data_IF_253693447177
#
_entry.id   IF_253693447177
#
_cell.length_a   1.000
_cell.length_b   1.000
_cell.length_c   1.000
_cell.angle_alpha   90.00
_cell.angle_beta   90.00
_cell.angle_gamma   90.00
#
_symmetry.space_group_name_H-M   'P 1'
#
loop_
_entity.id
_entity.type
_entity.pdbx_description
1 polymer ?
#
# COMPACT_ATOMS: atom_id res chain seq x y z
N UNK A 1 -47.54 24.00 -55.80
CA UNK A 1 -46.02 23.51 -56.36
C UNK A 1 -45.06 24.52 -55.36
N UNK A 2 -44.50 24.28 -54.66
CA UNK A 2 -43.08 24.61 -54.54
C UNK A 2 -42.52 24.34 -52.83
N UNK A 3 -41.90 23.52 -52.94
CA UNK A 3 -40.68 22.28 -52.38
C UNK A 3 -39.82 24.00 -51.42
N UNK A 4 -39.49 23.88 -50.24
CA UNK A 4 -38.48 24.57 -49.91
C UNK A 4 -37.40 23.18 -48.93
N UNK A 5 -36.25 23.22 -48.92
CA UNK A 5 -35.58 22.11 -48.27
C UNK A 5 -35.53 22.78 -46.81
N UNK A 6 -35.52 21.95 -45.74
CA UNK A 6 -35.18 22.22 -44.07
C UNK A 6 -33.90 21.24 -44.41
N UNK A 7 -32.67 21.85 -44.19
CA UNK A 7 -31.26 21.13 -44.02
C UNK A 7 -31.12 21.04 -42.62
N UNK A 8 -31.67 19.90 -41.92
CA UNK A 8 -31.06 19.12 -40.81
C UNK A 8 -29.53 18.81 -40.72
N UNK A 9 -29.11 19.78 -39.83
CA UNK A 9 -27.60 19.38 -38.80
C UNK A 9 -27.47 18.67 -38.26
N UNK A 10 -26.79 17.67 -38.65
CA UNK A 10 -26.83 16.33 -37.70
C UNK A 10 -25.39 16.41 -36.67
N UNK A 11 -25.22 16.78 -35.66
CA UNK A 11 -24.39 17.38 -34.80
C UNK A 11 -24.27 15.73 -34.30
N UNK A 12 -23.05 15.37 -34.91
CA UNK A 12 -21.86 14.00 -34.27
C UNK A 12 -21.40 14.57 -33.31
N UNK A 13 -21.40 14.09 -31.92
CA UNK A 13 -20.75 14.27 -30.74
C UNK A 13 -19.71 13.48 -30.54
N UNK A 14 -18.40 13.91 -31.14
CA UNK A 14 -17.06 13.30 -30.90
C UNK A 14 -16.68 13.47 -29.51
N UNK A 15 -17.34 12.37 -28.50
CA UNK A 15 -16.48 11.73 -27.16
C UNK A 15 -15.20 11.52 -27.58
N UNK A 16 -14.28 12.76 -27.15
CA UNK A 16 -13.02 12.75 -27.18
C UNK A 16 -13.13 11.68 -26.08
N UNK A 17 -12.21 10.57 -25.51
CA UNK A 17 -11.68 9.84 -23.95
C UNK A 17 -10.87 11.53 -23.40
N UNK A 18 -11.28 11.93 -22.30
CA UNK A 18 -10.66 12.60 -21.52
C UNK A 18 -9.77 12.15 -20.82
N UNK A 19 -8.01 11.51 -21.42
CA UNK A 19 -7.45 11.16 -20.70
C UNK A 19 -7.12 12.01 -19.52
N UNK A 20 -7.20 11.35 -18.29
CA UNK A 20 -7.09 11.93 -17.09
C UNK A 20 -5.33 11.69 -17.18
N UNK A 21 -4.84 12.89 -16.92
CA UNK A 21 -3.63 12.61 -17.20
C UNK A 21 -3.42 12.39 -15.51
N UNK A 22 -3.09 10.85 -15.08
CA UNK A 22 -2.62 10.56 -13.77
C UNK A 22 -1.54 11.30 -13.19
N UNK A 23 -1.94 12.29 -12.79
CA UNK A 23 -0.90 12.90 -11.75
C UNK A 23 0.28 12.30 -11.45
N UNK A 24 1.87 12.88 -11.69
CA UNK A 24 2.54 11.95 -10.92
C UNK A 24 2.66 11.70 -9.57
N UNK A 25 2.74 10.66 -8.92
CA UNK A 25 2.82 10.73 -6.86
C UNK A 25 3.70 11.29 -6.62
N UNK A 26 3.59 12.88 -6.12
CA UNK A 26 4.18 13.75 -4.92
C UNK A 26 4.85 13.15 -4.05
N UNK A 27 6.06 13.28 -3.80
CA UNK A 27 6.67 13.43 -2.58
C UNK A 27 6.76 14.75 -1.65
N UNK A 28 5.35 15.13 -0.45
CA UNK A 28 5.64 16.13 -0.16
C UNK A 28 6.89 16.34 1.42
N UNK A 29 7.03 17.60 1.06
CA UNK A 29 8.31 17.58 2.78
C UNK A 29 8.95 18.83 2.89
N UNK A 30 9.68 19.08 3.65
CA UNK A 30 10.02 20.79 4.25
C UNK A 30 11.93 20.17 4.46
N UNK A 31 12.73 21.60 3.53
CA UNK A 31 14.05 21.29 4.62
C UNK A 31 14.25 22.32 5.37
N UNK A 32 14.69 22.07 6.92
CA UNK A 32 15.31 22.80 7.45
C UNK A 32 16.83 23.18 7.59
N UNK A 33 17.24 23.95 7.72
CA UNK A 33 18.63 23.80 8.85
C UNK A 33 18.55 24.64 10.00
N UNK A 34 19.22 23.66 11.03
CA UNK A 34 19.31 23.59 12.23
C UNK A 34 20.62 24.21 12.12
N UNK A 35 19.90 25.83 13.67
CA UNK A 35 21.14 26.52 14.23
C UNK A 35 21.52 26.14 15.28
N UNK A 36 22.46 27.10 15.90
CA UNK A 36 23.34 25.72 16.87
C UNK A 36 22.10 26.45 18.66
N UNK A 37 21.65 26.52 18.49
CA UNK A 37 19.81 26.71 19.65
C UNK A 37 19.08 25.82 19.11
N UNK A 38 19.24 24.93 18.63
CA UNK A 38 18.02 24.18 17.83
C UNK A 38 16.66 24.77 17.09
N UNK A 39 16.72 26.55 16.97
CA UNK A 39 15.96 26.98 15.81
C UNK A 39 16.14 26.25 14.49
N UNK A 40 14.39 26.07 13.97
CA UNK A 40 14.60 25.27 12.67
C UNK A 40 14.21 26.81 11.77
N UNK A 41 14.97 26.79 10.80
CA UNK A 41 15.70 27.88 9.90
C UNK A 41 14.53 27.16 8.50
N UNK A 42 13.48 27.49 7.80
CA UNK A 42 13.56 27.10 6.44
C UNK A 42 14.02 26.99 5.19
N UNK A 43 14.87 26.31 4.80
CA UNK A 43 15.61 26.02 3.33
C UNK A 43 14.91 26.54 2.10
N UNK A 44 15.39 28.01 1.80
CA UNK A 44 14.38 27.87 0.71
C UNK A 44 15.50 27.96 -0.26
N UNK A 45 15.17 27.99 -1.46
CA UNK A 45 16.02 27.94 -2.61
C UNK A 45 17.36 26.91 -2.63
N UNK A 46 16.60 25.32 -2.21
CA UNK A 46 17.76 24.15 -2.03
C UNK A 46 17.27 23.22 -2.95
N UNK A 47 17.96 22.54 -3.88
CA UNK A 47 17.79 21.36 -4.59
C UNK A 47 17.31 20.11 -3.56
N UNK A 48 16.22 19.46 -3.94
CA UNK A 48 15.98 17.99 -3.79
C UNK A 48 15.93 17.43 -5.00
N UNK A 49 16.28 16.29 -4.56
CA UNK A 49 16.49 15.12 -5.35
C UNK A 49 15.91 13.56 -4.74
N UNK A 50 15.99 12.62 -5.53
CA UNK A 50 16.27 11.20 -5.41
C UNK A 50 17.44 10.77 -5.90
N UNK A 51 18.63 9.80 -5.08
CA UNK A 51 19.50 8.95 -5.37
C UNK A 51 19.39 8.65 -7.00
N UNK A 52 20.68 8.56 -7.99
CA UNK A 52 21.04 8.09 -9.14
C UNK A 52 19.42 9.19 -9.98
N UNK A 53 18.96 10.28 -9.60
CA UNK A 53 18.26 11.28 -10.27
C UNK A 53 18.94 12.37 -10.67
N UNK A 54 18.96 12.98 -12.28
CA UNK A 54 19.20 14.26 -12.36
C UNK A 54 18.46 15.05 -12.45
N UNK A 55 17.17 15.14 -12.00
CA UNK A 55 15.92 16.08 -12.49
C UNK A 55 15.48 16.40 -11.00
N UNK A 56 16.15 17.34 -10.25
CA UNK A 56 15.80 18.07 -8.69
C UNK A 56 14.35 18.90 -9.18
N UNK A 57 14.02 18.79 -7.59
CA UNK A 57 13.10 19.66 -7.30
C UNK A 57 13.67 20.57 -6.41
N UNK A 58 13.27 22.19 -6.37
CA UNK A 58 13.68 23.39 -5.46
C UNK A 58 12.75 23.42 -4.35
N UNK A 59 13.20 23.99 -3.15
CA UNK A 59 12.42 24.42 -2.07
C UNK A 59 11.61 25.49 -2.51
N UNK A 60 10.44 25.96 -1.89
CA UNK A 60 9.84 26.64 -1.54
C UNK A 60 9.95 28.23 -0.55
N UNK A 61 10.09 29.39 -0.18
CA UNK A 61 9.84 30.28 0.84
C UNK A 61 10.06 29.38 1.98
N UNK A 62 9.27 29.14 2.50
CA UNK A 62 8.81 28.00 3.83
C UNK A 62 9.66 26.39 3.55
N UNK A 63 10.85 26.25 2.74
CA UNK A 63 11.40 25.19 2.68
C UNK A 63 10.88 24.10 2.40
N UNK A 64 9.51 24.12 2.06
CA UNK A 64 8.64 23.08 1.50
C UNK A 64 9.31 22.68 -0.07
N UNK A 65 9.00 21.16 -0.47
CA UNK A 65 9.54 20.86 -2.08
C UNK A 65 8.01 20.09 -2.46
N UNK A 66 7.86 19.95 -3.65
CA UNK A 66 7.27 18.56 -3.78
C UNK A 66 7.77 18.01 -5.21
N UNK A 67 8.34 16.92 -4.67
CA UNK A 67 9.05 16.01 -5.17
C UNK A 67 8.53 15.00 -6.02
N UNK A 68 8.55 14.92 -7.43
CA UNK A 68 7.88 14.04 -8.35
C UNK A 68 8.41 12.36 -8.37
N UNK A 69 7.87 11.52 -7.41
CA UNK A 69 8.14 10.17 -7.59
C UNK A 69 8.64 9.12 -9.28
N UNK A 70 9.26 8.95 -9.21
CA UNK A 70 9.25 8.37 -10.37
C UNK A 70 8.32 6.80 -10.65
N UNK A 71 7.98 6.88 -12.49
CA UNK A 71 6.74 5.88 -12.29
C UNK A 71 7.36 4.61 -13.37
N UNK A 72 6.90 3.90 -13.72
CA UNK A 72 6.97 2.82 -14.85
C UNK A 72 6.08 2.08 -15.12
N UNK A 73 6.08 1.65 -16.76
CA UNK A 73 4.86 1.28 -17.09
C UNK A 73 4.82 -0.56 -17.14
N UNK A 74 4.16 -0.62 -16.73
CA UNK A 74 3.67 -2.20 -16.65
C UNK A 74 2.51 -3.07 -17.07
N UNK A 75 2.87 -3.89 -18.20
CA UNK A 75 1.82 -4.38 -18.94
C UNK A 75 0.87 -2.97 -19.43
N UNK A 76 0.78 -1.69 -19.59
CA UNK A 76 0.17 -0.82 -20.47
C UNK A 76 -0.42 0.11 -19.24
N UNK A 77 0.11 -0.15 -18.17
CA UNK A 77 -0.26 0.99 -16.69
C UNK A 77 0.56 1.73 -16.03
N UNK A 78 0.59 2.76 -15.90
CA UNK A 78 1.57 3.22 -15.67
C UNK A 78 1.91 3.30 -13.71
N UNK A 79 2.65 2.89 -13.02
CA UNK A 79 2.74 2.15 -11.44
C UNK A 79 4.15 3.28 -10.63
N UNK A 80 3.76 3.73 -10.06
CA UNK A 80 5.21 4.24 -8.63
C UNK A 80 6.11 3.39 -9.08
N UNK A 81 7.19 3.52 -9.21
CA UNK A 81 8.49 2.42 -9.27
C UNK A 81 8.97 2.26 -7.57
N UNK A 82 8.35 3.15 -6.74
CA UNK A 82 8.35 2.85 -5.09
C UNK A 82 7.00 2.31 -4.41
N UNK A 83 6.85 1.71 -3.62
CA UNK A 83 5.62 1.52 -2.74
C UNK A 83 5.92 2.12 -1.52
N UNK A 84 4.76 2.65 -0.95
CA UNK A 84 5.08 2.31 0.94
C UNK A 84 5.10 1.83 1.31
N UNK A 85 6.88 2.60 2.35
CA UNK A 85 7.84 2.16 3.11
C UNK A 85 8.51 1.60 2.50
N UNK A 86 8.85 1.51 1.26
CA UNK A 86 9.98 1.41 0.92
C UNK A 86 11.12 2.36 0.66
N UNK A 87 12.40 2.08 1.05
CA UNK A 87 13.66 2.87 1.36
C UNK A 87 14.09 3.69 -0.01
N UNK A 88 13.57 4.73 0.44
CA UNK A 88 14.15 5.72 -0.85
C UNK A 88 15.21 6.77 0.16
N UNK A 89 16.43 7.71 -0.92
CA UNK A 89 17.39 7.67 -0.50
C UNK A 89 16.90 9.50 -1.22
N UNK A 90 17.09 10.82 -0.32
CA UNK A 90 16.82 12.01 -0.53
C UNK A 90 18.24 12.66 -0.45
N UNK A 91 18.25 13.51 -1.77
CA UNK A 91 19.58 13.82 -1.49
C UNK A 91 19.48 15.12 -1.90
N UNK A 92 20.18 16.59 -0.98
CA UNK A 92 19.62 17.94 -0.32
C UNK A 92 21.17 18.72 -0.95
N UNK A 93 20.53 19.11 -2.20
CA UNK A 93 22.00 20.28 -2.47
C UNK A 93 22.25 21.42 -2.25
N UNK A 94 23.24 21.49 -0.85
CA UNK A 94 23.39 22.46 -0.13
C UNK A 94 24.57 22.30 -0.02
N UNK A 95 25.76 23.01 -0.18
CA UNK A 95 27.43 22.81 -0.16
C UNK A 95 27.82 23.28 1.35
N UNK A 96 28.34 21.88 1.92
CA UNK A 96 29.10 22.21 3.77
C UNK A 96 28.20 22.06 4.67
N UNK A 97 27.07 21.88 4.03
CA UNK A 97 25.75 21.14 4.70
C UNK A 97 25.34 19.45 5.02
N UNK A 98 25.20 18.80 5.81
CA UNK A 98 24.55 17.25 5.87
C UNK A 98 23.07 17.07 6.32
N UNK A 99 22.69 16.22 5.76
CA UNK A 99 21.17 15.46 5.93
C UNK A 99 21.64 15.29 7.34
N UNK A 100 20.99 15.73 8.66
CA UNK A 100 21.16 14.92 9.86
C UNK A 100 20.31 14.10 10.23
N UNK A 101 18.46 14.46 9.59
CA UNK A 101 17.38 14.19 9.84
C UNK A 101 16.30 13.84 8.74
N UNK A 102 16.22 12.96 8.11
CA UNK A 102 16.63 11.47 7.91
C UNK A 102 18.20 11.07 7.72
N UNK A 103 19.22 10.64 8.54
CA UNK A 103 20.29 9.65 8.18
C UNK A 103 20.86 9.71 6.56
N UNK A 104 21.49 10.69 6.08
CA UNK A 104 22.20 10.79 5.09
C UNK A 104 20.86 10.46 3.80
N UNK A 105 19.95 10.95 4.76
CA UNK A 105 18.44 11.88 3.82
C UNK A 105 17.78 10.69 3.30
N UNK A 106 18.40 9.04 4.20
CA UNK A 106 17.86 7.68 3.99
C UNK A 106 16.25 7.60 4.48
N UNK A 107 15.10 6.98 4.00
CA UNK A 107 13.70 7.59 4.68
C UNK A 107 12.83 6.35 4.23
N UNK A 108 11.80 5.66 4.62
CA UNK A 108 10.59 5.16 4.34
C UNK A 108 10.01 6.08 3.72
N UNK A 109 9.39 5.54 2.27
CA UNK A 109 8.59 6.38 1.73
C UNK A 109 6.69 6.38 2.08
N UNK A 110 6.70 7.33 3.13
CA UNK A 110 5.16 7.58 3.62
C UNK A 110 4.00 6.59 2.24
N UNK A 111 2.86 6.24 3.63
CA UNK A 111 2.48 5.52 3.10
C UNK A 111 1.04 5.98 2.70
N UNK A 112 0.69 7.40 2.98
CA UNK A 112 -0.42 8.19 2.71
C UNK A 112 0.32 9.50 1.97
N UNK A 113 1.08 9.47 0.67
CA UNK A 113 1.75 10.76 0.27
C UNK A 113 0.91 11.93 0.05
N UNK A 114 -0.48 12.03 0.22
CA UNK A 114 -1.38 12.99 0.43
C UNK A 114 -1.83 13.69 1.57
N UNK A 115 -1.15 13.20 2.73
CA UNK A 115 -1.12 13.60 4.08
C UNK A 115 -0.02 13.99 5.09
N UNK A 116 0.81 12.69 4.34
CA UNK A 116 1.95 12.67 4.96
C UNK A 116 3.48 13.26 4.54
N UNK A 117 4.26 14.05 5.12
CA UNK A 117 5.16 15.23 4.55
C UNK A 117 6.55 14.52 5.65
N UNK A 118 8.10 14.18 4.56
CA UNK A 118 9.26 13.95 4.83
C UNK A 118 9.53 15.41 5.59
N UNK A 119 10.25 15.61 6.36
CA UNK A 119 11.29 16.63 7.02
C UNK A 119 12.56 16.18 7.17
N UNK A 120 13.61 16.84 6.76
CA UNK A 120 14.89 16.81 6.24
C UNK A 120 15.54 17.99 7.25
N UNK A 121 16.33 17.75 7.88
CA UNK A 121 17.09 18.82 8.82
C UNK A 121 18.48 18.44 8.51
N UNK A 122 18.89 19.85 8.13
CA UNK A 122 20.66 20.37 7.51
C UNK A 122 21.53 20.58 8.92
N UNK A 123 22.33 19.86 9.17
CA UNK A 123 23.81 20.81 9.90
C UNK A 123 24.62 20.68 9.34
N UNK A 124 25.16 21.81 9.60
CA UNK A 124 26.63 22.36 8.90
C UNK A 124 27.75 21.27 9.16
N UNK A 125 28.35 21.11 8.96
CA UNK A 125 29.90 20.39 8.28
C UNK A 125 30.74 21.01 9.01
N UNK A 126 31.12 19.91 10.10
CA UNK A 126 32.02 20.12 11.73
C UNK A 126 30.53 20.57 12.58
N UNK A 127 29.37 20.45 12.65
CA UNK A 127 28.59 20.34 13.57
C UNK A 127 28.43 18.74 14.84
N UNK A 128 28.56 19.26 15.99
CA UNK A 128 28.39 17.70 16.97
C UNK A 128 27.56 17.54 16.78
N UNK A 129 26.59 17.85 16.68
CA UNK A 129 24.93 17.55 16.72
C UNK A 129 24.79 16.79 15.52
N UNK A 130 26.28 16.19 14.24
CA UNK A 130 25.97 14.84 13.61
C UNK A 130 26.35 13.65 14.40
N UNK A 131 26.82 14.06 15.44
CA UNK A 131 27.37 12.87 16.65
C UNK A 131 26.03 12.05 16.98
N UNK A 132 24.86 11.47 16.74
CA UNK A 132 24.09 11.22 16.98
C UNK A 132 24.03 9.25 16.53
N UNK A 133 23.16 8.54 17.46
CA UNK A 133 23.22 7.44 17.58
C UNK A 133 22.77 6.61 16.13
N UNK A 134 22.31 7.19 16.01
CA UNK A 134 21.41 6.59 14.67
C UNK A 134 22.40 6.73 13.45
N UNK A 135 22.91 8.03 13.29
CA UNK A 135 24.33 8.05 12.47
C UNK A 135 25.28 7.35 12.76
N UNK A 136 26.18 7.02 14.05
CA UNK A 136 26.64 5.68 14.15
C UNK A 136 25.99 4.54 13.85
N UNK A 137 25.12 4.10 14.30
CA UNK A 137 24.57 2.75 13.88
C UNK A 137 24.66 2.97 12.33
N UNK A 138 24.16 3.91 11.37
CA UNK A 138 24.52 3.34 10.03
C UNK A 138 25.94 3.46 9.69
N UNK A 139 26.48 4.18 10.18
CA UNK A 139 28.26 4.25 9.59
C UNK A 139 28.60 2.94 10.02
N UNK A 140 28.56 1.99 11.19
CA UNK A 140 28.57 0.74 11.76
C UNK A 140 28.32 -0.37 10.41
N UNK A 141 26.90 0.02 10.48
CA UNK A 141 26.42 -1.15 9.27
C UNK A 141 26.81 -0.71 7.91
N UNK A 142 27.16 -0.01 7.54
CA UNK A 142 27.63 0.53 6.01
C UNK A 142 29.46 -0.15 6.38
N UNK A 143 29.76 0.02 7.18
CA UNK A 143 31.09 -0.33 7.44
C UNK A 143 31.04 -2.15 7.56
N UNK A 144 30.24 -2.51 7.92
CA UNK A 144 29.98 -3.92 8.16
C UNK A 144 29.43 -4.42 6.60
N UNK A 145 28.79 -4.15 6.42
CA UNK A 145 28.46 -4.71 5.01
C UNK A 145 29.51 -4.31 3.68
N UNK A 146 30.39 -3.30 3.59
CA UNK A 146 31.95 -3.29 2.86
C UNK A 146 32.80 -4.32 3.23
N UNK A 147 33.27 -4.20 4.47
CA UNK A 147 33.68 -5.15 5.01
C UNK A 147 33.53 -6.58 4.90
N UNK A 148 32.37 -6.96 4.52
CA UNK A 148 32.20 -8.54 3.92
C UNK A 148 32.16 -8.45 2.91
N UNK A 149 32.11 -7.51 1.99
CA UNK A 149 31.92 -7.54 0.24
C UNK A 149 32.86 -7.83 0.06
N UNK A 150 34.32 -6.75 0.38
CA UNK A 150 35.75 -7.06 0.62
C UNK A 150 36.33 -8.31 0.46
N UNK A 151 36.17 -9.31 1.51
CA UNK A 151 36.71 -10.30 2.51
C UNK A 151 36.67 -11.33 0.84
N UNK A 152 37.88 -11.86 0.62
CA UNK A 152 38.32 -12.84 -0.14
C UNK A 152 38.96 -14.15 0.56
N UNK A 153 38.24 -15.36 -0.46
CA UNK A 153 37.89 -16.89 0.50
C UNK A 153 39.23 -16.98 0.56
N UNK A 154 40.43 -16.75 0.16
CA UNK A 154 41.49 -16.91 0.46
C UNK A 154 42.23 -16.24 1.48
N UNK A 155 41.92 -15.26 1.85
CA UNK A 155 42.13 -14.21 2.94
C UNK A 155 41.78 -14.81 4.53
N UNK A 156 42.60 -15.02 5.01
CA UNK A 156 42.69 -15.56 6.44
C UNK A 156 41.93 -14.69 7.63
N UNK A 157 42.13 -13.01 7.47
CA UNK A 157 41.85 -12.36 8.16
C UNK A 157 41.46 -11.04 7.59
N UNK A 158 40.54 -10.48 8.08
CA UNK A 158 39.71 -9.26 7.45
C UNK A 158 40.80 -7.87 7.96
N UNK A 159 41.15 -7.23 6.13
CA UNK A 159 41.73 -6.24 6.34
C UNK A 159 41.56 -4.98 7.53
N UNK A 160 42.82 -4.64 8.39
CA UNK A 160 42.29 -3.33 9.30
C UNK A 160 42.53 -2.20 8.40
N UNK A 161 43.05 -2.16 7.31
CA UNK A 161 42.76 -1.19 6.00
C UNK A 161 41.50 -0.63 6.24
N UNK A 162 40.18 -1.26 5.95
CA UNK A 162 39.33 -0.99 5.65
C UNK A 162 38.08 -0.35 6.78
N UNK A 163 39.05 -0.61 8.15
CA UNK A 163 38.19 0.34 9.24
C UNK A 163 39.18 1.36 9.00
N UNK A 164 39.99 1.95 8.77
CA UNK A 164 41.17 3.07 8.75
C UNK A 164 40.20 3.42 7.71
N UNK A 165 40.59 3.37 6.64
CA UNK A 165 39.93 4.07 5.90
C UNK A 165 38.47 4.17 5.70
N UNK A 166 37.45 3.72 6.78
CA UNK A 166 35.91 3.73 6.67
C UNK A 166 36.19 5.11 7.67
N UNK A 167 37.17 5.28 8.50
CA UNK A 167 37.19 6.17 9.91
C UNK A 167 37.55 7.81 9.26
N UNK A 168 38.43 7.04 7.92
CA UNK A 168 39.21 8.48 6.94
C UNK A 168 37.86 9.11 6.15
N UNK A 169 37.24 8.61 5.57
CA UNK A 169 36.12 8.81 4.86
C UNK A 169 34.76 9.65 6.07
N UNK A 170 34.66 8.98 7.22
CA UNK A 170 33.68 9.84 7.84
C UNK A 170 34.04 11.09 8.46
N UNK A 171 35.30 10.90 8.71
CA UNK A 171 35.71 12.36 9.14
C UNK A 171 35.78 13.57 8.10
N UNK A 172 36.33 13.12 6.72
CA UNK A 172 36.21 13.90 5.20
C UNK A 172 34.81 14.65 5.26
N UNK A 173 33.89 13.11 5.39
CA UNK A 173 32.06 13.57 5.05
C UNK A 173 31.52 14.55 6.26
N UNK A 174 32.34 14.40 7.41
CA UNK A 174 31.29 14.89 8.67
C UNK A 174 32.20 16.39 8.97
N UNK A 175 33.79 16.71 8.47
CA UNK A 175 34.25 17.37 8.55
C UNK A 175 34.54 18.02 9.97
N UNK A 176 35.37 16.73 10.64
CA UNK A 176 36.19 16.81 11.67
C UNK A 176 37.71 15.55 11.54
N UNK A 177 38.24 15.87 12.19
CA UNK A 177 39.63 15.06 12.61
C UNK A 177 39.53 13.80 12.76
N UNK A 178 40.42 13.10 12.06
CA UNK A 178 39.63 11.33 11.88
C UNK A 178 40.23 10.97 13.84
N UNK A 179 40.99 11.23 14.12
CA UNK A 179 41.39 11.09 15.25
C UNK A 179 39.98 11.34 16.63
N UNK A 180 39.39 12.51 16.62
CA UNK A 180 38.05 12.97 16.99
C UNK A 180 36.99 11.67 16.88
N UNK A 181 37.09 11.51 14.99
CA UNK A 181 36.39 10.89 14.92
C UNK A 181 35.92 9.32 15.65
N UNK A 182 37.75 8.91 15.31
CA UNK A 182 37.90 7.81 15.95
C UNK A 182 37.17 7.38 18.05
N UNK A 183 37.88 9.04 18.48
CA UNK A 183 37.16 8.77 19.98
C UNK A 183 35.76 8.73 19.95
N UNK A 184 35.38 9.64 19.13
CA UNK A 184 33.86 9.17 19.45
C UNK A 184 32.85 7.75 19.09
N UNK A 185 33.59 7.44 17.80
CA UNK A 185 32.83 6.06 17.39
C UNK A 185 33.74 5.00 18.89
N UNK A 186 34.43 5.00 19.25
CA UNK A 186 34.96 4.20 20.31
C UNK A 186 34.54 4.24 21.93
N UNK A 187 34.08 5.71 21.71
CA UNK A 187 32.71 5.84 22.62
C UNK A 187 31.51 5.67 22.32
N UNK A 188 31.06 5.33 21.41
CA UNK A 188 29.77 5.01 21.09
C UNK A 188 29.40 3.61 21.17
N UNK A 189 30.74 2.62 20.66
CA UNK A 189 31.06 1.50 20.95
C UNK A 189 30.56 0.97 22.46
N UNK A 190 31.30 1.55 23.62
CA UNK A 190 30.95 1.38 24.56
C UNK A 190 29.85 1.82 25.21
N UNK A 191 29.24 2.77 24.85
CA UNK A 191 27.33 3.73 24.78
C UNK A 191 26.39 2.12 24.15
N UNK A 192 26.80 1.66 22.38
CA UNK A 192 26.10 0.51 22.86
C UNK A 192 26.04 -0.87 23.17
N UNK A 193 27.20 -1.12 23.90
CA UNK A 193 27.25 -2.91 24.69
C UNK A 193 26.26 -2.52 25.65
N UNK A 194 25.65 -1.34 26.03
CA UNK A 194 24.70 -1.21 27.17
C UNK A 194 23.22 -0.99 26.89
N UNK A 195 22.99 -1.22 25.59
CA UNK A 195 22.50 -0.60 24.67
C UNK A 195 20.77 -1.63 25.13
N UNK A 196 19.65 -1.34 25.13
CA UNK A 196 18.74 -2.25 25.17
C UNK A 196 18.72 -3.79 23.77
N UNK A 197 18.84 -2.92 22.43
CA UNK A 197 18.79 -3.63 21.51
C UNK A 197 20.15 -4.76 21.29
N UNK A 198 19.76 -5.97 21.06
CA UNK A 198 20.94 -6.50 20.36
C UNK A 198 21.62 -6.26 19.67
N UNK A 199 20.86 -5.28 18.59
CA UNK A 199 21.65 -5.19 16.91
C UNK A 199 22.57 -3.82 17.35
N UNK A 200 22.59 -3.11 18.25
CA UNK A 200 24.15 -2.44 18.69
C UNK A 200 24.56 -2.47 19.30
N UNK A 201 24.54 -3.72 20.23
CA UNK A 201 25.48 -4.14 20.37
C UNK A 201 26.53 -4.94 19.76
N UNK A 202 25.54 -5.89 18.79
CA UNK A 202 25.83 -6.33 17.59
C UNK A 202 27.14 -5.74 16.58
N UNK A 203 26.96 -4.52 15.88
CA UNK A 203 27.22 -3.43 15.66
C UNK A 203 28.87 -2.76 16.40
N UNK A 204 28.53 -2.77 17.80
CA UNK A 204 29.58 -2.82 18.45
C UNK A 204 30.87 -3.52 18.64
N UNK A 205 30.70 -5.10 19.19
CA UNK A 205 31.43 -6.24 19.20
C UNK A 205 31.99 -6.15 17.50
N UNK A 206 31.24 -5.67 16.34
CA UNK A 206 31.47 -6.05 15.11
C UNK A 206 32.72 -4.78 14.79
N UNK A 207 32.89 -3.41 15.64
CA UNK A 207 33.36 -2.52 15.21
C UNK A 207 35.00 -2.49 16.15
N UNK A 208 34.19 -3.42 17.02
CA UNK A 208 35.59 -4.48 18.02
C UNK A 208 36.48 -4.83 17.45
N UNK A 209 35.82 -5.55 16.57
CA UNK A 209 36.63 -6.88 15.56
C UNK A 209 36.20 -8.03 16.76
N UNK A 210 34.77 -8.45 17.08
CA UNK A 210 34.71 -9.53 18.07
C UNK A 210 34.01 -10.22 17.93
N UNK A 211 33.90 -10.61 16.00
CA UNK A 211 33.09 -11.19 15.31
C UNK A 211 32.36 -12.42 16.19
N UNK A 212 32.71 -12.92 16.73
CA UNK A 212 31.99 -14.46 17.58
C UNK A 212 31.71 -13.75 17.80
N UNK A 213 31.23 -12.97 18.99
CA UNK A 213 30.27 -12.51 20.29
C UNK A 213 29.19 -11.61 19.46
N UNK A 214 29.75 -10.56 18.26
CA UNK A 214 28.98 -9.78 16.98
C UNK A 214 27.90 -10.69 16.46
N UNK A 215 28.42 -12.12 16.03
CA UNK A 215 27.39 -13.22 15.05
C UNK A 215 26.20 -13.64 16.26
N UNK A 216 26.42 -14.03 17.31
CA UNK A 216 25.69 -14.78 18.74
C UNK A 216 24.74 -13.45 18.48
N UNK A 217 24.95 -11.61 19.11
CA UNK A 217 24.33 -10.60 19.40
C UNK A 217 23.17 -10.64 17.64
N UNK A 218 24.07 -10.82 16.84
CA UNK A 218 22.95 -10.56 15.65
C UNK A 218 22.03 -11.79 15.32
N UNK A 219 22.35 -13.19 15.91
CA UNK A 219 21.14 -13.63 15.96
C UNK A 219 20.05 -13.72 16.35
N UNK A 220 20.84 -12.80 18.09
CA UNK A 220 19.50 -12.79 18.78
C UNK A 220 18.47 -11.34 18.83
N UNK A 221 19.10 -10.74 17.93
CA UNK A 221 18.48 -9.44 17.40
C UNK A 221 17.77 -10.04 15.75
N UNK A 222 17.77 -10.94 15.37
CA UNK A 222 16.90 -11.80 13.81
C UNK A 222 15.79 -12.24 14.59
N UNK A 223 16.75 -12.97 15.62
CA UNK A 223 15.09 -13.44 16.54
C UNK A 223 14.04 -13.23 17.21
N UNK A 224 14.93 -11.80 17.74
CA UNK A 224 13.61 -11.04 18.08
C UNK A 224 12.66 -10.40 17.23
N UNK A 225 13.42 -9.94 15.42
CA UNK A 225 12.88 -9.60 15.00
C UNK A 225 11.68 -10.60 14.10
N UNK A 226 12.35 -11.79 13.78
CA UNK A 226 11.63 -12.62 13.46
C UNK A 226 10.12 -13.25 14.26
N UNK A 227 10.51 -13.11 15.34
CA UNK A 227 9.10 -13.22 16.54
C UNK A 227 7.80 -12.00 15.73
N UNK A 228 8.75 -10.86 16.42
CA UNK A 228 8.17 -9.95 15.95
C UNK A 228 7.23 -10.27 14.60
N UNK A 229 7.66 -10.23 13.53
CA UNK A 229 7.51 -10.43 12.24
C UNK A 229 6.08 -12.28 12.32
N UNK A 230 6.14 -12.62 13.26
CA UNK A 230 5.25 -14.26 13.10
C UNK A 230 3.68 -13.34 14.02
N UNK A 231 3.86 -12.23 14.86
CA UNK A 231 3.40 -12.10 16.16
C UNK A 231 2.44 -10.75 14.88
N UNK A 232 2.95 -10.37 14.29
CA UNK A 232 2.13 -9.53 13.28
C UNK A 232 1.56 -10.39 12.00
N UNK A 233 1.87 -10.77 11.95
CA UNK A 233 1.39 -12.47 10.89
C UNK A 233 0.19 -12.88 11.68
N UNK A 234 0.28 -13.14 12.89
CA UNK A 234 -1.03 -13.75 13.08
C UNK A 234 -2.11 -12.79 13.48
N UNK A 235 -1.65 -11.82 13.65
CA UNK A 235 -2.41 -10.91 13.62
C UNK A 235 -3.10 -10.30 13.04
N UNK A 236 -2.59 -10.08 11.83
CA UNK A 236 -3.32 -10.07 10.56
C UNK A 236 -4.45 -10.89 9.91
N UNK A 237 -3.87 -12.60 10.35
CA UNK A 237 -4.74 -13.65 10.10
C UNK A 237 -6.04 -13.53 10.90
N UNK A 238 -5.93 -12.94 11.96
CA UNK A 238 -7.05 -13.02 13.26
C UNK A 238 -7.85 -11.27 12.81
N UNK A 239 -7.43 -10.81 12.01
CA UNK A 239 -7.99 -9.38 11.85
C UNK A 239 -8.87 -9.81 10.15
N UNK A 240 -7.84 -10.67 9.50
CA UNK A 240 -8.73 -11.29 8.16
C UNK A 240 -10.17 -12.35 8.72
N UNK A 241 -9.84 -12.77 9.58
CA UNK A 241 -10.72 -13.75 10.09
C UNK A 241 -12.09 -13.06 10.77
N UNK A 242 -11.62 -11.87 11.44
CA UNK A 242 -12.70 -11.26 12.25
C UNK A 242 -13.48 -10.36 11.11
N UNK A 243 -12.82 -9.74 9.89
CA UNK A 243 -13.38 -9.11 8.74
C UNK A 243 -14.47 -9.73 8.03
N UNK A 244 -13.90 -10.80 8.19
CA UNK A 244 -15.07 -12.39 7.86
C UNK A 244 -16.05 -12.52 8.12
N UNK A 245 -15.88 -12.48 9.21
CA UNK A 245 -17.17 -12.80 10.12
C UNK A 245 -17.96 -11.27 10.26
N UNK A 246 -17.04 -10.15 10.56
CA UNK A 246 -18.49 -9.49 10.32
C UNK A 246 -19.15 -9.15 9.01
N UNK A 247 -18.71 -9.61 7.78
CA UNK A 247 -19.38 -9.48 6.75
C UNK A 247 -20.13 -10.44 6.84
N UNK A 248 -20.03 -11.72 7.34
CA UNK A 248 -21.23 -13.07 7.29
C UNK A 248 -22.31 -12.17 8.46
N UNK A 249 -21.60 -11.46 9.25
CA UNK A 249 -22.60 -10.59 9.86
C UNK A 249 -24.07 -9.45 9.75
N UNK A 250 -22.81 -8.90 8.89
CA UNK A 250 -23.36 -8.13 7.84
C UNK A 250 -24.33 -8.03 6.67
N UNK A 251 -24.20 -9.61 6.59
CA UNK A 251 -24.95 -9.64 5.62
C UNK A 251 -26.47 -10.27 5.67
N UNK A 252 -25.86 -11.47 6.96
CA UNK A 252 -27.18 -11.99 7.48
C UNK A 252 -28.09 -10.76 7.78
N UNK A 253 -27.74 -9.22 8.29
CA UNK A 253 -29.17 -8.41 8.72
C UNK A 253 -29.33 -8.05 7.45
N UNK A 254 -28.46 -7.55 6.57
CA UNK A 254 -29.38 -7.36 5.09
C UNK A 254 -29.99 -8.51 4.42
N UNK A 255 -29.76 -9.20 4.81
CA UNK A 255 -31.20 -10.57 4.35
C UNK A 255 -32.11 -10.52 5.16
N UNK A 256 -31.61 -10.41 6.26
CA UNK A 256 -33.17 -10.43 7.67
C UNK A 256 -34.15 -8.83 7.10
N UNK A 257 -33.59 -7.75 7.06
CA UNK A 257 -34.34 -6.82 6.05
C UNK A 257 -34.57 -7.00 4.74
N UNK A 258 -34.08 -8.17 3.68
CA UNK A 258 -35.19 -8.38 2.69
C UNK A 258 -35.97 -8.78 2.51
N UNK A 259 -35.87 -10.09 3.91
CA UNK A 259 -37.01 -11.14 4.31
C UNK A 259 -38.04 -10.07 4.76
N UNK A 260 -37.81 -9.67 5.72
CA UNK A 260 -38.84 -8.34 6.32
C UNK A 260 -39.55 -8.41 5.05
N UNK A 261 -38.99 -7.26 4.56
CA UNK A 261 -39.43 -6.49 3.20
C UNK A 261 -40.08 -7.82 2.15
N UNK A 262 -39.91 -8.66 1.58
CA UNK A 262 -40.30 -9.72 0.94
C UNK A 262 -41.49 -9.99 2.01
N UNK A 263 -41.61 -10.34 3.07
CA UNK A 263 -42.58 -10.69 3.89
C UNK A 263 -43.64 -9.66 3.47
N UNK A 264 -43.26 -8.68 3.64
CA UNK A 264 -44.51 -7.24 3.99
C UNK A 264 -44.87 -6.97 2.33
N UNK A 265 -44.14 -8.32 1.36
CA UNK A 265 -44.87 -7.58 -0.45
C UNK A 265 -44.40 -6.53 -0.86
N UNK A 266 -42.87 -5.76 -0.10
CA UNK A 266 -42.26 -4.78 -0.59
C UNK A 266 -41.18 -4.57 -1.58
N UNK A 267 -41.45 -5.74 -2.54
CA UNK A 267 -40.35 -6.37 -3.43
C UNK A 267 -39.38 -5.68 -4.29
N UNK A 268 -39.14 -4.93 -4.02
CA UNK A 268 -38.60 -3.49 -4.43
C UNK A 268 -37.42 -3.35 -3.41
N UNK A 269 -37.96 -2.90 -2.29
CA UNK A 269 -37.25 -3.20 -1.21
C UNK A 269 -36.49 -4.61 -0.97
N UNK A 270 -37.19 -5.27 -0.59
CA UNK A 270 -36.03 -6.34 -0.62
C UNK A 270 -35.01 -6.40 -1.38
N UNK A 271 -34.75 -6.44 -2.88
CA UNK A 271 -34.43 -6.24 -3.99
C UNK A 271 -33.07 -5.57 -3.63
N UNK A 272 -33.15 -4.59 -2.99
CA UNK A 272 -32.06 -3.19 -3.05
C UNK A 272 -31.56 -3.96 -1.62
N UNK A 273 -32.14 -4.41 -0.37
CA UNK A 273 -31.09 -4.85 1.01
C UNK A 273 -30.64 -6.05 0.23
N UNK A 274 -30.86 -6.95 -0.70
CA UNK A 274 -30.28 -7.86 -0.91
C UNK A 274 -28.99 -7.79 -2.04
N UNK A 275 -29.32 -6.68 -2.60
CA UNK A 275 -28.27 -6.12 -3.77
C UNK A 275 -26.77 -5.72 -2.85
N UNK A 276 -27.21 -4.69 -1.83
CA UNK A 276 -26.72 -4.01 -0.55
C UNK A 276 -25.84 -5.42 -0.15
N UNK A 277 -26.34 -6.14 0.04
CA UNK A 277 -25.61 -7.80 0.85
C UNK A 277 -24.75 -8.22 -0.37
N UNK A 278 -25.39 -8.63 -1.49
CA UNK A 278 -23.86 -8.71 -2.24
C UNK A 278 -22.69 -7.83 -2.64
N UNK A 279 -23.04 -6.55 -2.38
CA UNK A 279 -22.12 -5.59 -2.88
C UNK A 279 -21.26 -5.26 -1.80
N UNK A 280 -21.04 -6.29 -0.56
CA UNK A 280 -20.02 -6.05 0.66
C UNK A 280 -19.63 -7.49 0.66
N UNK A 281 -20.05 -8.75 0.05
CA UNK A 281 -19.45 -10.12 -0.34
C UNK A 281 -17.81 -9.94 -0.62
N UNK A 282 -16.79 -10.72 -0.30
CA UNK A 282 -15.33 -10.90 -1.24
C UNK A 282 -16.20 -11.54 -2.38
N UNK A 283 -15.47 -11.47 -3.67
CA UNK A 283 -15.25 -12.23 -4.65
C UNK A 283 -14.68 -13.49 -4.56
N UNK A 284 -13.66 -14.06 -3.87
CA UNK A 284 -13.13 -14.99 -3.97
C UNK A 284 -12.74 -15.95 -2.62
N UNK A 285 -14.25 -15.42 -1.69
CA UNK A 285 -14.03 -16.00 -0.06
C UNK A 285 -15.96 -16.26 -0.41
N UNK A 286 -16.11 -16.88 0.79
CA UNK A 286 -17.71 -16.72 0.94
C UNK A 286 -18.53 -17.33 0.14
N UNK A 287 -18.15 -18.20 -0.81
CA UNK A 287 -19.05 -18.78 -1.73
C UNK A 287 -20.58 -18.97 -1.95
N UNK A 288 -20.53 -20.04 -0.84
CA UNK A 288 -22.12 -20.38 -0.94
C UNK A 288 -22.38 -19.42 -0.10
N UNK A 289 -22.33 -18.52 0.89
CA UNK A 289 -23.15 -17.00 0.76
C UNK A 289 -23.68 -16.25 0.04
N UNK A 290 -22.43 -16.10 -1.09
CA UNK A 290 -23.15 -15.75 -2.07
C UNK A 290 -24.01 -16.22 -2.81
N UNK A 291 -23.80 -17.24 -2.92
CA UNK A 291 -24.78 -18.11 -3.74
C UNK A 291 -26.68 -18.15 -3.18
N UNK A 292 -26.52 -18.37 -2.04
CA UNK A 292 -27.61 -17.73 -0.92
C UNK A 292 -28.25 -16.32 -1.13
N UNK A 293 -27.52 -15.22 -1.40
CA UNK A 293 -27.98 -13.90 -1.35
C UNK A 293 -28.09 -14.01 -3.01
N UNK A 294 -27.55 -14.68 -4.21
CA UNK A 294 -28.33 -14.59 -5.45
C UNK A 294 -29.48 -15.47 -5.56
N UNK A 295 -29.78 -16.35 -4.77
CA UNK A 295 -31.12 -17.09 -4.85
C UNK A 295 -31.78 -15.96 -3.97
N UNK A 296 -31.88 -15.22 -3.21
CA UNK A 296 -32.57 -14.07 -2.72
C UNK A 296 -32.81 -12.84 -3.57
N UNK A 297 -32.02 -12.77 -4.12
CA UNK A 297 -31.98 -11.66 -5.55
C UNK A 297 -32.96 -12.57 -6.61
N UNK A 298 -32.76 -13.54 -6.66
CA UNK A 298 -33.38 -14.17 -7.62
C UNK A 298 -35.09 -14.24 -7.64
N UNK A 299 -35.27 -14.55 -6.40
CA UNK A 299 -36.65 -14.64 -6.06
C UNK A 299 -37.30 -13.23 -5.95
N UNK A 300 -36.70 -12.22 -5.56
CA UNK A 300 -36.90 -10.79 -5.43
C UNK A 300 -37.68 -10.33 -7.01
N UNK A 301 -36.47 -10.27 -7.77
CA UNK A 301 -36.34 -10.05 -9.59
C UNK A 301 -37.64 -10.99 -9.53
N UNK A 302 -37.98 -12.69 -9.85
CA UNK A 302 -38.86 -13.43 -10.11
C UNK A 302 -40.47 -12.83 -9.38
N UNK A 303 -40.45 -12.14 -7.85
CA UNK A 303 -41.47 -11.95 -7.86
C UNK A 303 -42.21 -10.68 -8.28
N UNK A 304 -41.51 -9.61 -8.37
CA UNK A 304 -41.16 -8.51 -8.94
C UNK A 304 -41.79 -8.64 -11.27
N UNK A 305 -41.19 -9.40 -11.40
CA UNK A 305 -41.47 -9.86 -13.26
C UNK A 305 -43.21 -10.21 -12.75
N UNK A 306 -43.48 -11.37 -12.29
CA UNK A 306 -45.07 -11.78 -12.26
C UNK A 306 -45.82 -10.85 -12.10
N UNK A 307 -45.31 -9.55 -11.48
CA UNK A 307 -46.57 -8.56 -10.52
C UNK A 307 -46.00 -7.12 -11.57
N UNK A 308 -45.64 -6.88 -12.56
CA UNK A 308 -44.96 -6.32 -13.48
C UNK A 308 -45.87 -6.48 -14.99
N UNK A 309 -45.65 -5.50 -15.77
CA UNK A 309 -45.90 -5.88 -17.27
C UNK A 309 -44.99 -5.16 -18.06
N UNK A 310 -45.03 -5.44 -19.05
CA UNK A 310 -44.11 -4.89 -20.29
C UNK A 310 -42.78 -5.09 -20.28
N UNK A 311 -42.19 -4.30 -20.89
CA UNK A 311 -40.17 -4.28 -20.71
C UNK A 311 -40.20 -4.58 -18.78
N UNK A 312 -40.59 -4.01 -18.11
CA UNK A 312 -40.26 -4.49 -16.58
C UNK A 312 -40.67 -5.92 -16.45
N UNK A 313 -41.50 -6.45 -16.40
CA UNK A 313 -41.46 -7.70 -16.20
C UNK A 313 -40.48 -8.41 -16.84
N UNK A 314 -39.95 -8.55 -18.21
CA UNK A 314 -39.27 -9.08 -18.87
C UNK A 314 -37.61 -8.98 -18.51
N UNK A 315 -37.14 -7.54 -17.94
CA UNK A 315 -36.06 -7.26 -17.44
C UNK A 315 -36.00 -7.86 -16.15
N UNK A 316 -36.87 -7.62 -15.11
CA UNK A 316 -37.06 -8.50 -13.80
C UNK A 316 -36.98 -10.07 -13.96
N UNK A 317 -37.54 -10.84 -14.70
CA UNK A 317 -37.65 -11.98 -15.36
C UNK A 317 -35.99 -12.71 -15.67
N UNK A 318 -35.56 -11.85 -16.65
CA UNK A 318 -33.79 -11.93 -17.17
C UNK A 318 -33.00 -11.91 -15.94
N UNK A 319 -33.15 -10.94 -15.26
CA UNK A 319 -32.05 -10.83 -14.10
C UNK A 319 -32.39 -11.94 -13.17
N UNK A 320 -33.86 -12.50 -12.57
CA UNK A 320 -34.03 -13.57 -11.98
C UNK A 320 -33.47 -14.96 -12.68
N UNK A 321 -33.55 -14.86 -13.98
CA UNK A 321 -32.60 -16.17 -14.41
C UNK A 321 -30.99 -16.42 -14.58
N UNK A 322 -30.80 -15.10 -14.48
CA UNK A 322 -29.11 -14.89 -14.32
C UNK A 322 -28.91 -15.19 -13.16
N UNK A 323 -29.51 -14.34 -12.20
CA UNK A 323 -28.67 -14.54 -10.70
C UNK A 323 -28.94 -16.28 -10.13
N UNK A 324 -30.12 -17.10 -10.85
CA UNK A 324 -30.21 -18.63 -10.95
C UNK A 324 -29.18 -19.17 -11.09
N UNK A 325 -28.78 -18.94 -12.57
CA UNK A 325 -28.50 -19.63 -13.30
C UNK A 325 -27.11 -19.64 -12.57
N UNK A 326 -26.35 -18.26 -11.81
CA UNK A 326 -25.25 -18.17 -10.87
C UNK A 326 -24.84 -19.05 -9.74
N UNK A 327 -26.02 -18.60 -9.07
CA UNK A 327 -26.07 -19.94 -7.96
C UNK A 327 -26.28 -21.02 -8.08
N UNK A 328 -26.81 -21.58 -9.30
CA UNK A 328 -26.71 -23.15 -9.65
C UNK A 328 -25.53 -23.80 -9.96
N UNK A 329 -24.54 -22.54 -10.67
CA UNK A 329 -23.00 -22.67 -11.16
C UNK A 329 -22.23 -22.94 -9.86
N UNK A 330 -22.47 -22.20 -8.98
CA UNK A 330 -21.65 -21.98 -7.84
C UNK A 330 -22.15 -23.08 -6.64
N UNK A 331 -23.45 -23.29 -6.71
CA UNK A 331 -23.47 -24.41 -5.83
C UNK A 331 -23.40 -26.42 -6.18
N UNK A 332 -23.01 -25.96 -7.48
CA UNK A 332 -22.83 -27.32 -8.52
C UNK A 332 -21.06 -27.22 -7.81
N UNK A 333 -20.22 -26.42 -8.21
CA UNK A 333 -18.66 -26.22 -7.60
C UNK A 333 -18.82 -26.87 -6.31
N UNK A 334 -19.41 -26.48 -5.68
CA UNK A 334 -19.51 -26.95 -3.85
C UNK A 334 -20.22 -27.96 -3.40
N UNK A 335 -20.41 -28.95 -4.71
CA UNK A 335 -21.42 -30.25 -4.31
C UNK A 335 -22.19 -29.90 -3.37
N UNK A 336 -23.09 -29.24 -3.23
CA UNK A 336 -24.58 -28.61 -3.09
C UNK A 336 -25.61 -28.65 -3.81
N UNK A 337 -26.08 -29.83 -3.67
CA UNK A 337 -27.71 -30.75 -4.58
C UNK A 337 -28.54 -29.82 -4.26
N UNK A 338 -28.82 -29.49 -2.96
CA UNK A 338 -30.07 -29.41 -2.53
C UNK A 338 -30.18 -27.63 -3.47
N UNK A 339 -29.05 -26.90 -2.86
CA UNK A 339 -29.17 -25.68 -3.06
C UNK A 339 -29.04 -25.14 -4.95
N UNK A 340 -28.59 -26.39 -5.50
CA UNK A 340 -28.71 -26.51 -7.02
C UNK A 340 -30.48 -26.87 -7.56
N UNK A 341 -30.82 -27.95 -6.55
CA UNK A 341 -31.96 -28.44 -6.94
C UNK A 341 -32.74 -26.96 -6.61
N UNK A 342 -33.21 -26.74 -5.82
CA UNK A 342 -33.41 -25.03 -5.71
C UNK A 342 -33.41 -23.96 -6.83
N UNK A 343 -32.16 -23.82 -7.12
CA UNK A 343 -31.95 -22.82 -8.14
C UNK A 343 -32.90 -23.05 -9.95
N UNK A 344 -32.70 -24.74 -9.80
CA UNK A 344 -33.25 -25.54 -10.85
C UNK A 344 -34.72 -25.08 -10.95
N UNK A 345 -35.35 -25.27 -9.78
CA UNK A 345 -36.66 -25.24 -10.07
C UNK A 345 -37.25 -24.21 -10.06
N UNK A 346 -36.57 -22.74 -9.46
CA UNK A 346 -36.21 -21.24 -10.17
C UNK A 346 -36.51 -21.01 -11.33
N UNK A 347 -34.90 -21.54 -11.80
CA UNK A 347 -35.17 -21.13 -13.27
C UNK A 347 -36.71 -22.07 -14.75
N UNK A 348 -37.04 -23.13 -14.13
CA UNK A 348 -37.93 -23.64 -14.55
C UNK A 348 -38.96 -22.89 -14.32
N UNK A 349 -39.89 -22.66 -13.09
CA UNK A 349 -40.89 -21.43 -13.14
C UNK A 349 -40.68 -20.22 -13.65
N UNK A 350 -39.00 -19.31 -14.12
CA UNK A 350 -38.96 -18.00 -15.00
C UNK A 350 -39.33 -18.90 -16.66
N UNK A 351 -38.96 -20.26 -16.83
CA UNK A 351 -39.34 -20.31 -18.31
C UNK A 351 -40.67 -20.58 -18.72
N UNK A 352 -41.19 -21.26 -17.59
CA UNK A 352 -42.70 -21.54 -17.61
C UNK A 352 -43.38 -19.91 -17.94
N UNK A 353 -43.34 -18.93 -16.71
CA UNK A 353 -44.30 -17.42 -16.65
C UNK A 353 -43.24 -16.78 -18.26
N UNK A 354 -42.40 -17.09 -18.59
CA UNK A 354 -41.90 -16.21 -19.63
C UNK A 354 -42.77 -16.67 -20.99
N UNK A 355 -42.79 -17.90 -21.34
CA UNK A 355 -43.77 -19.11 -22.17
C UNK A 355 -45.11 -18.34 -22.23
N UNK A 356 -45.66 -18.23 -20.78
CA UNK A 356 -47.31 -17.89 -20.56
C UNK A 356 -47.85 -16.57 -21.45
N UNK A 357 -46.29 -15.46 -20.96
CA UNK A 357 -46.51 -14.52 -20.83
C UNK A 357 -46.09 -13.92 -22.69
N UNK A 358 -45.08 -14.65 -23.13
CA UNK A 358 -44.61 -14.40 -24.79
C UNK A 358 -45.87 -14.72 -25.76
N UNK A 359 -46.81 -15.86 -25.10
CA UNK A 359 -47.83 -16.74 -25.68
C UNK A 359 -49.43 -15.38 -26.10
N UNK A 360 -49.30 -13.97 -25.29
CA UNK A 360 -49.92 -13.19 -25.33
C UNK A 360 -50.19 -11.86 -26.14
N UNK A 361 -48.98 -11.74 -26.68
CA UNK A 361 -48.57 -10.69 -27.45
C UNK A 361 -49.02 -10.59 -29.39
N UNK A 362 -50.04 -11.14 -29.05
CA UNK A 362 -50.90 -11.09 -30.27
C UNK A 362 -52.16 -10.14 -30.31
#
# INVERSE_FOLDING_TARGET
MRRQHIIMWVLVGLLMPIQAWAAKPLLLGQVYLIGEHDEKLPAANVAVKLEGRSDPTVTLSQGEFELPLPTITKRGKEQPLYGPGERIKLIVEKPDWIIHSPVDGETPLPADLLKETVEIRLLPVGSHKLWSHERFQKEMRDLKDKTTEQIQPQQETPQEITFEQHIARLADKLGFPKEEVKARLDQWAKEAEQAEDPYDKALAEYYNKNFTQAKALFQQSADLKLQELAAIQQQEDALQKRKLQVIEEAVDRLKGKGDAAYSAYEFEEALRAYEQARSVLPKDQLHRLRADVQMDIAGANWALGIRTEGQKLHAHLNQAKQAYQEAAKTYTELGQKEGQASAQVGLGLIHQEQGIRTGGEE
#
